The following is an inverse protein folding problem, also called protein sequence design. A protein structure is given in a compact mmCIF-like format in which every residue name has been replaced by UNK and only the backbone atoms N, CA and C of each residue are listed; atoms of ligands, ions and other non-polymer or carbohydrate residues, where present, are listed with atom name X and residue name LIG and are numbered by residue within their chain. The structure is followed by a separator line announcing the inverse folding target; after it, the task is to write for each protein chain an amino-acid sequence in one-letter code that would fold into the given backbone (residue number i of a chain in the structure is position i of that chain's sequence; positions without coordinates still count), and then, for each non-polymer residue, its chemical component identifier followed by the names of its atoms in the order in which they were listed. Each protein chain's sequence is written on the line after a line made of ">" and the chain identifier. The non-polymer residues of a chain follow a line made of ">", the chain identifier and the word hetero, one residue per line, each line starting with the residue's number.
data_IF_240982440607
#
_entry.id   IF_240982440607
#
_cell.length_a   1.000
_cell.length_b   1.000
_cell.length_c   1.000
_cell.angle_alpha   90.00
_cell.angle_beta   90.00
_cell.angle_gamma   90.00
#
_symmetry.space_group_name_H-M   'P 1'
#
loop_
_entity.id
_entity.type
_entity.pdbx_description
1 polymer ?
#
# COMPACT_ATOMS: atom_id res chain seq x y z
N UNK A 1 -0.02 -8.82 2.89
CA UNK A 1 0.40 -9.42 2.29
C UNK A 1 0.49 -10.85 2.92
N UNK A 2 -0.03 -12.20 1.69
CA UNK A 2 -0.09 -13.04 1.60
C UNK A 2 -1.38 -13.58 2.82
N UNK A 3 -2.41 -12.76 3.38
CA UNK A 3 -3.48 -13.07 3.66
C UNK A 3 -4.25 -14.03 3.28
N UNK A 4 -4.85 -15.20 4.19
CA UNK A 4 -5.52 -16.38 3.95
C UNK A 4 -6.75 -15.46 3.41
N UNK A 5 -7.89 -16.24 2.29
CA UNK A 5 -9.04 -15.71 2.21
C UNK A 5 -9.75 -15.36 3.50
N UNK A 6 -9.35 -16.10 4.83
CA UNK A 6 -10.42 -16.42 5.87
C UNK A 6 -10.46 -14.51 6.61
N UNK A 7 -9.23 -14.42 6.38
CA UNK A 7 -8.59 -12.89 6.93
C UNK A 7 -9.25 -12.18 6.22
N UNK A 8 -9.61 -12.34 5.15
CA UNK A 8 -10.51 -11.13 4.29
C UNK A 8 -12.33 -11.41 4.39
N UNK A 9 -12.46 -12.16 4.74
CA UNK A 9 -13.93 -12.74 5.14
C UNK A 9 -14.73 -11.53 6.46
N UNK A 10 -14.16 -11.31 7.50
CA UNK A 10 -14.63 -10.16 8.35
C UNK A 10 -14.63 -8.65 7.90
N UNK A 11 -13.84 -8.22 6.97
CA UNK A 11 -14.26 -7.07 6.24
C UNK A 11 -14.92 -6.87 5.28
N UNK A 12 -14.92 -8.14 4.32
CA UNK A 12 -15.89 -8.00 2.97
C UNK A 12 -17.44 -8.34 4.03
N UNK A 13 -17.85 -9.25 5.30
CA UNK A 13 -18.69 -9.21 5.90
C UNK A 13 -19.39 -7.54 6.29
N UNK A 14 -18.26 -7.14 6.94
CA UNK A 14 -18.96 -5.68 7.18
C UNK A 14 -18.68 -4.73 6.61
N UNK A 15 -18.25 -4.54 5.38
CA UNK A 15 -18.16 -3.68 4.48
C UNK A 15 -19.52 -3.66 3.66
N UNK A 16 -20.02 -4.84 3.60
CA UNK A 16 -21.33 -5.11 2.73
C UNK A 16 -22.38 -4.94 3.61
N UNK A 17 -21.94 -4.52 5.02
CA UNK A 17 -23.26 -4.03 5.95
C UNK A 17 -23.28 -2.89 5.72
N UNK A 18 -22.23 -2.23 5.60
CA UNK A 18 -22.14 -0.79 5.65
C UNK A 18 -22.22 0.01 4.53
N UNK A 19 -22.39 -0.55 3.60
CA UNK A 19 -22.48 -0.13 2.33
C UNK A 19 -23.15 -1.30 1.24
N UNK A 20 -24.12 -1.36 1.39
CA UNK A 20 -25.46 -2.62 0.84
C UNK A 20 -24.86 -2.47 -0.70
N UNK A 21 -25.21 -1.23 -1.18
CA UNK A 21 -25.21 -0.72 -2.59
C UNK A 21 -24.27 -0.53 -3.31
N UNK A 22 -23.41 -0.32 -2.97
CA UNK A 22 -21.97 0.38 -2.96
C UNK A 22 -20.90 -1.18 -4.11
N UNK A 23 -20.27 -0.85 -4.77
CA UNK A 23 -19.03 -1.84 -5.52
C UNK A 23 -18.12 -1.98 -4.68
N UNK A 24 -18.10 -2.66 -3.92
CA UNK A 24 -16.89 -2.96 -3.44
C UNK A 24 -15.79 -4.22 -3.98
N UNK A 25 -14.23 -3.51 -4.08
CA UNK A 25 -13.56 -4.38 -4.51
C UNK A 25 -12.21 -4.62 -3.56
N UNK A 26 -11.50 -5.74 -3.84
CA UNK A 26 -10.86 -6.24 -3.24
C UNK A 26 -9.29 -6.90 -3.46
N UNK A 27 -8.66 -6.16 -3.43
CA UNK A 27 -6.99 -5.90 -3.50
C UNK A 27 -6.31 -6.52 -3.20
N UNK A 28 -5.89 -8.21 -3.36
CA UNK A 28 -5.29 -8.92 -2.05
C UNK A 28 -3.35 -8.61 -2.95
N UNK A 29 -2.79 -8.77 -2.15
CA UNK A 29 -1.06 -8.80 -2.31
C UNK A 29 -0.69 -9.71 -1.68
N UNK A 30 0.29 -10.44 -2.42
CA UNK A 30 1.02 -11.33 -2.14
C UNK A 30 2.26 -11.13 -2.14
N UNK A 31 3.80 -12.18 -1.68
CA UNK A 31 5.04 -11.73 -1.79
C UNK A 31 5.86 -11.80 -3.73
N UNK A 32 5.10 -12.89 -4.03
CA UNK A 32 5.25 -12.96 -5.78
C UNK A 32 5.27 -11.80 -6.02
N UNK A 33 4.17 -10.71 -5.97
CA UNK A 33 3.89 -9.16 -6.12
C UNK A 33 4.95 -8.27 -6.38
N UNK A 34 5.89 -8.46 -5.00
CA UNK A 34 7.13 -7.91 -4.71
C UNK A 34 8.53 -8.58 -5.43
N UNK A 35 8.70 -9.93 -5.34
CA UNK A 35 9.85 -10.98 -5.38
C UNK A 35 10.10 -10.79 -7.30
N UNK A 36 8.83 -11.20 -7.83
CA UNK A 36 8.65 -12.01 -9.06
C UNK A 36 8.17 -10.64 -10.34
N UNK A 37 6.49 -10.34 -9.98
CA UNK A 37 5.57 -9.47 -10.47
C UNK A 37 5.47 -7.79 -10.18
N UNK A 38 7.56 -7.52 -9.59
CA UNK A 38 7.51 -6.28 -9.53
C UNK A 38 7.57 -5.06 -9.76
N UNK A 39 7.73 -5.42 -11.36
CA UNK A 39 7.47 -4.94 -12.61
C UNK A 39 6.40 -3.91 -13.15
N UNK A 40 6.14 -2.49 -13.16
CA UNK A 40 5.10 -1.54 -13.26
C UNK A 40 3.94 -1.86 -14.01
N UNK A 41 4.40 -2.89 -15.43
CA UNK A 41 3.83 -3.72 -16.84
C UNK A 41 3.06 -4.84 -15.65
N UNK A 42 3.75 -6.19 -15.17
CA UNK A 42 3.11 -6.45 -14.40
C UNK A 42 2.08 -5.86 -13.25
N UNK A 43 2.12 -4.92 -12.48
CA UNK A 43 1.59 -4.44 -11.65
C UNK A 43 0.24 -4.12 -12.32
N UNK A 44 0.30 -3.37 -13.61
CA UNK A 44 -1.07 -2.86 -13.98
C UNK A 44 -1.50 -3.76 -14.60
N UNK A 45 -0.98 -4.97 -15.32
CA UNK A 45 -1.80 -5.64 -15.59
C UNK A 45 -2.72 -6.62 -14.50
N UNK A 46 -2.10 -6.92 -13.46
CA UNK A 46 -2.61 -7.21 -12.42
C UNK A 46 -4.19 -6.81 -11.89
N UNK A 47 -3.68 -5.30 -11.61
CA UNK A 47 -4.59 -4.33 -11.24
C UNK A 47 -5.66 -3.74 -12.14
N UNK A 48 -5.35 -4.37 -13.37
CA UNK A 48 -6.71 -3.81 -14.97
C UNK A 48 -8.33 -4.01 -14.37
N UNK A 49 -8.45 -4.83 -14.03
CA UNK A 49 -9.92 -5.48 -13.63
C UNK A 49 -10.02 -4.59 -12.53
N UNK A 50 -9.50 -4.05 -11.75
CA UNK A 50 -10.28 -3.08 -10.94
C UNK A 50 -10.13 -1.80 -11.47
N UNK A 51 -9.38 -1.18 -12.10
CA UNK A 51 -9.45 0.23 -12.94
C UNK A 51 -10.63 -0.44 -14.28
N UNK A 52 -11.32 -1.06 -14.51
CA UNK A 52 -11.91 -1.12 -15.71
C UNK A 52 -13.23 -0.64 -14.89
N UNK A 53 -13.24 -1.60 -13.45
CA UNK A 53 -14.46 -1.21 -13.13
C UNK A 53 -14.48 -0.18 -11.97
N UNK A 54 -13.51 0.43 -11.72
CA UNK A 54 -13.88 2.23 -11.39
C UNK A 54 -14.03 2.85 -12.49
N UNK A 55 -13.62 2.71 -13.49
CA UNK A 55 -13.74 3.57 -14.62
C UNK A 55 -15.38 3.25 -15.01
N UNK A 56 -15.72 2.29 -15.34
CA UNK A 56 -17.60 1.88 -15.17
C UNK A 56 -18.04 3.00 -14.11
N UNK A 57 -17.83 3.41 -13.07
CA UNK A 57 -18.66 3.70 -12.01
C UNK A 57 -18.37 5.39 -12.13
N UNK A 58 -17.21 6.05 -12.18
CA UNK A 58 -17.51 7.54 -12.36
C UNK A 58 -17.12 7.82 -10.91
N UNK A 59 -17.79 7.18 -9.70
CA UNK A 59 -17.91 7.71 -8.40
C UNK A 59 -16.65 8.19 -7.82
N UNK A 60 -16.55 9.03 -6.88
CA UNK A 60 -15.75 8.58 -5.80
C UNK A 60 -15.27 7.57 -4.87
N UNK A 61 -14.44 7.21 -4.75
CA UNK A 61 -13.76 5.82 -4.16
C UNK A 61 -13.81 6.34 -2.44
N UNK A 62 -13.76 5.42 -1.87
CA UNK A 62 -13.47 4.58 -0.35
C UNK A 62 -12.37 3.72 -0.41
N UNK A 63 -11.01 4.33 0.01
CA UNK A 63 -9.57 3.43 -0.22
C UNK A 63 -9.02 3.23 1.21
N UNK A 64 -9.68 1.23 1.51
CA UNK A 64 -8.86 1.13 2.74
C UNK A 64 -7.28 0.17 2.10
N UNK A 65 -6.15 0.82 3.41
CA UNK A 65 -5.07 -0.31 2.52
C UNK A 65 -4.61 -0.90 3.62
N UNK A 66 -4.19 -2.18 3.85
CA UNK A 66 -3.88 -2.83 4.91
C UNK A 66 -2.03 -2.72 4.63
N UNK A 67 -1.54 -3.11 5.66
CA UNK A 67 -0.15 -2.51 5.85
C UNK A 67 0.33 -2.31 4.78
N UNK A 68 2.14 -1.99 4.63
CA UNK A 68 2.79 -1.57 2.97
C UNK A 68 2.19 -2.13 1.75
N UNK A 69 1.73 -3.53 1.98
CA UNK A 69 1.69 -4.56 0.85
C UNK A 69 0.51 -3.57 0.35
N UNK A 70 -1.20 -3.01 1.07
CA UNK A 70 -1.97 -2.55 0.35
C UNK A 70 -1.91 -0.83 -0.07
N UNK A 71 -0.64 -0.35 -0.01
CA UNK A 71 -0.38 1.11 -0.13
C UNK A 71 0.19 0.51 -1.32
N UNK A 72 1.04 -0.05 -1.39
CA UNK A 72 1.55 -0.54 -2.92
C UNK A 72 0.53 -1.18 -4.14
N UNK A 73 -0.58 -1.65 -3.95
CA UNK A 73 -1.32 -2.17 -4.62
C UNK A 73 -2.28 -0.77 -5.12
N UNK A 74 -2.63 -0.23 -4.02
CA UNK A 74 -3.49 1.33 -4.22
C UNK A 74 -2.34 1.96 -4.95
N UNK A 75 -1.50 2.28 -5.24
CA UNK A 75 -0.46 3.34 -5.79
C UNK A 75 -0.30 2.69 -7.27
N UNK A 76 -0.31 1.17 -7.47
CA UNK A 76 -0.28 0.75 -8.62
C UNK A 76 -2.08 1.03 -9.70
N UNK A 77 -3.14 0.92 -8.69
CA UNK A 77 -4.31 0.90 -8.81
C UNK A 77 -4.63 2.73 -9.57
N UNK A 78 -4.07 3.21 -8.51
CA UNK A 78 -4.20 4.78 -8.78
C UNK A 78 -2.58 5.24 -10.53
N UNK A 79 -1.64 4.90 -10.15
CA UNK A 79 -1.08 4.84 -11.99
C UNK A 79 -1.65 4.41 -12.97
N UNK A 80 -2.31 2.75 -12.78
CA UNK A 80 -2.62 2.34 -13.98
C UNK A 80 -4.42 3.07 -14.00
N UNK A 81 -4.66 3.76 -13.07
CA UNK A 81 -5.61 4.56 -13.65
C UNK A 81 -5.73 5.77 -14.17
N UNK A 82 -4.71 6.64 -13.89
CA UNK A 82 -3.68 7.53 -14.69
C UNK A 82 -3.94 7.39 -15.74
N UNK A 83 -3.25 6.19 -15.99
CA UNK A 83 -2.81 6.05 -17.50
C UNK A 83 -3.92 5.72 -18.16
N UNK A 84 -4.42 5.17 -17.42
CA UNK A 84 -6.08 4.77 -18.61
C UNK A 84 -7.06 5.58 -19.23
N UNK A 85 -6.79 6.54 -17.86
CA UNK A 85 -7.87 7.84 -17.86
C UNK A 85 -7.57 9.56 -18.58
N UNK A 86 -6.25 9.59 -17.70
CA UNK A 86 -5.38 11.09 -18.07
C UNK A 86 -5.89 11.88 -17.01
N UNK A 87 -6.31 11.60 -15.56
CA UNK A 87 -7.33 11.94 -14.52
C UNK A 87 -6.78 11.36 -13.48
N UNK A 88 -6.27 11.85 -12.21
CA UNK A 88 -6.16 11.20 -10.98
C UNK A 88 -7.37 10.95 -10.56
N UNK A 89 -7.58 9.88 -9.64
CA UNK A 89 -8.76 9.17 -9.18
C UNK A 89 -9.19 9.65 -8.06
N UNK A 90 -10.49 9.94 -7.80
CA UNK A 90 -11.35 11.04 -7.38
C UNK A 90 -11.43 9.91 -5.86
N UNK A 91 -11.34 10.40 -4.99
CA UNK A 91 -10.88 9.47 -3.50
C UNK A 91 -11.62 10.34 -2.65
N UNK A 92 -13.06 9.91 -1.72
CA UNK A 92 -13.95 10.80 -0.65
C UNK A 92 -12.64 10.04 0.65
N UNK A 93 -12.17 9.27 1.11
CA UNK A 93 -11.49 8.90 1.81
C UNK A 93 -10.52 8.01 1.85
N UNK A 94 -9.37 8.06 2.33
CA UNK A 94 -8.45 6.68 3.12
C UNK A 94 -8.11 6.51 4.17
N UNK A 95 -8.70 5.10 4.22
CA UNK A 95 -8.22 4.63 5.87
C UNK A 95 -6.65 3.93 5.38
N UNK A 96 -5.78 4.38 6.62
CA UNK A 96 -4.38 3.35 5.99
C UNK A 96 -4.13 2.51 7.73
N UNK A 97 -4.40 1.32 7.35
CA UNK A 97 -4.40 -0.09 8.35
C UNK A 97 -2.93 -0.17 8.47
N UNK A 98 -1.65 -0.26 9.52
CA UNK A 98 -0.83 -0.16 9.84
C UNK A 98 0.49 0.02 8.43
N UNK A 99 -0.15 1.28 8.14
CA UNK A 99 0.68 1.78 6.73
C UNK A 99 0.37 2.95 6.83
N UNK A 100 1.70 3.97 5.81
CA UNK A 100 2.47 3.27 5.60
C UNK A 100 3.89 3.14 6.18
N UNK A 101 4.62 2.34 5.98
CA UNK A 101 6.20 2.25 7.10
C UNK A 101 7.37 2.86 6.44
N UNK A 102 8.36 2.62 6.11
CA UNK A 102 9.76 2.61 5.62
C UNK A 102 9.97 1.58 5.59
N UNK A 103 10.60 1.05 4.31
CA UNK A 103 11.47 -0.31 4.54
C UNK A 103 12.72 -1.08 4.72
N UNK A 104 12.47 -1.28 5.68
CA UNK A 104 14.12 -2.00 6.51
C UNK A 104 14.39 -3.20 6.64
N UNK A 105 15.77 -3.19 6.70
CA UNK A 105 16.17 -5.12 6.22
C UNK A 105 15.53 -6.08 7.12
N UNK A 106 15.61 -5.56 8.51
CA UNK A 106 14.93 -6.49 9.80
C UNK A 106 13.12 -6.22 9.09
N UNK A 107 12.68 -5.31 9.46
CA UNK A 107 11.47 -5.54 8.60
C UNK A 107 10.42 -6.60 7.90
N UNK A 108 11.67 -6.55 6.79
CA UNK A 108 11.63 -7.23 5.16
C UNK A 108 11.69 -9.16 5.43
N UNK A 109 12.93 -9.09 6.05
CA UNK A 109 13.68 -10.45 6.57
C UNK A 109 12.47 -11.09 7.80
N UNK A 110 11.75 -10.39 8.68
CA UNK A 110 10.37 -10.69 9.53
C UNK A 110 9.50 -11.04 8.56
N UNK A 111 9.06 -10.06 8.14
CA UNK A 111 7.81 -10.27 6.83
C UNK A 111 8.16 -11.71 6.12
N UNK A 112 9.27 -11.97 5.58
CA UNK A 112 9.22 -12.99 4.71
C UNK A 112 9.85 -14.20 5.88
N UNK A 113 9.85 -14.51 7.17
CA UNK A 113 10.35 -15.48 8.07
C UNK A 113 8.87 -16.01 8.05
N UNK A 114 8.04 -15.42 8.22
CA UNK A 114 6.64 -15.78 8.15
C UNK A 114 6.39 -17.77 7.17
N UNK A 115 6.99 -17.24 5.68
CA UNK A 115 6.73 -18.13 4.74
C UNK A 115 8.36 -19.53 5.28
N UNK A 116 8.70 -19.57 6.11
CA UNK A 116 9.61 -20.17 5.95
C UNK A 116 9.37 -21.90 7.29
N UNK A 117 9.87 -22.63 6.91
CA UNK A 117 9.43 -24.07 7.60
C UNK A 117 9.43 -23.61 9.34
N UNK A 118 8.61 -24.89 10.12
CA UNK A 118 8.58 -24.63 11.76
C UNK A 118 9.63 -25.28 12.11
N UNK A 119 10.47 -26.30 11.15
CA UNK A 119 11.47 -27.04 11.75
C UNK A 119 12.92 -25.95 12.18
N UNK A 120 13.24 -26.41 13.68
CA UNK A 120 14.34 -24.87 14.03
C UNK A 120 15.60 -24.83 13.00
N UNK A 121 16.30 -25.90 12.62
CA UNK A 121 17.34 -25.73 11.69
C UNK A 121 16.88 -24.76 10.82
N UNK A 122 16.06 -25.32 9.79
CA UNK A 122 15.93 -24.58 8.16
C UNK A 122 15.17 -23.08 8.46
N UNK A 123 14.28 -23.06 9.89
CA UNK A 123 14.10 -21.36 9.84
C UNK A 123 15.16 -20.86 10.02
N UNK A 124 16.33 -21.27 10.89
CA UNK A 124 17.58 -20.57 11.31
C UNK A 124 18.61 -19.44 10.02
N UNK A 125 18.64 -21.10 9.35
CA UNK A 125 19.15 -21.86 7.89
C UNK A 125 18.27 -20.53 6.82
N UNK A 126 16.87 -20.39 6.88
CA UNK A 126 16.54 -19.59 5.88
C UNK A 126 16.59 -18.15 6.42
N UNK A 127 16.37 -17.88 7.86
CA UNK A 127 16.16 -16.29 8.19
C UNK A 127 17.80 -15.95 7.82
N UNK A 128 19.27 -16.65 7.56
CA UNK A 128 20.66 -16.24 7.26
C UNK A 128 19.93 -16.05 5.65
N UNK A 129 20.26 -16.98 5.24
CA UNK A 129 19.29 -16.75 3.84
C UNK A 129 18.71 -15.42 3.40
N UNK A 130 17.89 -15.42 3.63
CA UNK A 130 17.11 -14.26 3.59
C UNK A 130 17.06 -12.80 4.38
N UNK A 131 18.05 -12.78 5.32
CA UNK A 131 18.90 -11.80 5.57
C UNK A 131 20.36 -11.13 4.61
N UNK A 132 21.20 -12.06 4.14
CA UNK A 132 21.65 -12.46 2.97
C UNK A 132 21.68 -11.57 1.43
N UNK A 133 20.11 -12.29 1.22
CA UNK A 133 19.63 -11.96 -0.24
C UNK A 133 19.07 -10.60 0.06
N UNK A 134 18.70 -9.94 1.25
CA UNK A 134 18.14 -9.09 1.30
C UNK A 134 19.32 -7.85 1.55
N UNK A 135 20.42 -8.24 1.80
CA UNK A 135 21.37 -7.13 2.20
C UNK A 135 21.68 -6.96 0.81
N UNK A 136 22.03 -8.19 -0.24
CA UNK A 136 22.77 -8.18 -1.27
C UNK A 136 21.57 -7.26 -2.23
N UNK A 137 20.55 -7.81 -1.92
CA UNK A 137 19.70 -6.85 -2.85
C UNK A 137 19.31 -5.49 -2.50
N UNK A 138 19.61 -4.91 -1.57
CA UNK A 138 19.51 -3.50 -1.28
C UNK A 138 21.03 -2.82 -1.33
N UNK A 139 21.84 -3.58 -0.95
CA UNK A 139 23.79 -2.90 -1.62
C UNK A 139 23.39 -3.04 -3.62
N UNK A 140 22.83 -3.72 -3.63
CA UNK A 140 22.33 -3.86 -5.46
C UNK A 140 21.83 -2.28 -5.49
N UNK A 141 20.54 -2.51 -5.33
CA UNK A 141 19.61 -1.48 -5.36
C UNK A 141 20.42 0.17 -5.07
N UNK A 142 20.83 0.48 -4.03
CA UNK A 142 21.75 1.54 -3.91
C UNK A 142 22.85 1.79 -4.70
N UNK A 143 23.78 0.87 -5.45
CA UNK A 143 24.31 0.93 -6.62
C UNK A 143 23.72 1.39 -7.47
N UNK A 144 22.70 0.41 -8.24
CA UNK A 144 21.95 0.81 -8.75
C UNK A 144 20.93 2.28 -9.09
N UNK A 145 20.92 2.97 -7.89
CA UNK A 145 20.20 4.12 -7.41
C UNK A 145 18.77 3.59 -7.30
N UNK A 146 18.21 2.59 -7.52
CA UNK A 146 16.76 2.63 -7.69
C UNK A 146 16.17 2.94 -6.51
N UNK A 147 15.31 3.86 -6.64
CA UNK A 147 14.34 4.08 -5.43
C UNK A 147 13.43 2.70 -5.10
N UNK A 148 13.60 2.81 -3.42
CA UNK A 148 12.69 1.52 -2.91
C UNK A 148 11.28 2.04 -3.01
N UNK A 149 10.54 0.08 -3.33
CA UNK A 149 9.23 0.61 -3.96
C UNK A 149 8.08 1.12 -2.81
N UNK A 150 8.47 0.61 -1.07
CA UNK A 150 7.83 1.15 -0.06
C UNK A 150 7.96 3.25 -0.15
N UNK A 151 9.29 3.40 0.10
CA UNK A 151 9.43 4.86 -0.69
C UNK A 151 8.30 5.78 -1.46
N UNK A 152 8.74 4.80 -2.71
CA UNK A 152 8.01 5.50 -4.00
C UNK A 152 7.05 5.68 -3.87
N UNK A 153 6.25 4.08 -3.35
CA UNK A 153 4.50 4.35 -2.90
C UNK A 153 3.90 5.56 -1.78
N UNK A 154 4.76 5.52 -0.64
CA UNK A 154 4.86 6.59 0.31
C UNK A 154 4.77 7.81 -0.19
N UNK A 155 5.66 8.22 -1.21
CA UNK A 155 5.46 9.61 -2.20
C UNK A 155 3.76 9.98 -2.71
N UNK A 156 3.83 8.85 -3.70
CA UNK A 156 2.71 8.74 -4.76
C UNK A 156 1.58 8.76 -3.99
N UNK A 157 0.93 7.91 -2.78
CA UNK A 157 0.05 7.86 -2.16
C UNK A 157 -0.78 9.21 -1.51
N UNK A 158 0.54 10.52 -1.63
CA UNK A 158 0.31 11.62 -1.33
C UNK A 158 0.24 12.53 -2.51
N UNK A 159 0.13 11.96 -3.98
CA UNK A 159 0.52 12.85 -5.18
C UNK A 159 -1.15 13.76 -5.60
N UNK A 160 -0.86 14.38 -5.51
CA UNK A 160 -2.57 15.10 -6.02
C UNK A 160 -3.12 14.90 -7.36
N UNK A 161 -1.56 14.62 -8.38
CA UNK A 161 -1.36 14.01 -9.32
C UNK A 161 -2.43 12.64 -10.09
N UNK A 162 -2.13 12.16 -8.63
CA UNK A 162 -2.73 10.86 -8.88
C UNK A 162 -4.22 10.20 -7.78
N UNK A 163 -3.98 10.95 -6.51
CA UNK A 163 -5.16 11.82 -5.78
C UNK A 163 -5.70 12.92 -5.62
N UNK A 164 -7.17 12.39 -6.19
CA UNK A 164 -8.02 13.86 -6.28
C UNK A 164 -9.43 13.57 -4.89
N UNK A 165 -8.92 14.67 -4.00
CA UNK A 165 -10.48 14.86 -3.30
C UNK A 165 -11.46 15.22 -4.10
N UNK A 166 -12.69 14.90 -3.09
CA UNK A 166 -14.15 14.93 -3.65
C UNK A 166 -14.68 16.47 -2.96
N UNK A 167 -13.83 16.87 -1.89
CA UNK A 167 -14.76 17.96 -1.29
C UNK A 167 -14.36 19.66 -2.16
N UNK A 168 -14.93 20.49 -2.13
CA UNK A 168 -14.99 21.89 -2.42
C UNK A 168 -14.29 22.71 -1.43
N UNK A 169 -14.20 22.33 -0.22
CA UNK A 169 -13.43 23.35 0.81
C UNK A 169 -12.31 23.82 1.25
N UNK A 170 -11.52 22.03 0.90
CA UNK A 170 -10.04 22.20 1.00
C UNK A 170 -9.34 21.68 0.08
N UNK A 171 -8.95 22.65 -0.94
CA UNK A 171 -7.75 22.33 -1.88
C UNK A 171 -8.04 21.13 -2.69
N UNK A 172 -9.12 20.34 -2.65
CA UNK A 172 -9.02 18.79 -3.59
C UNK A 172 -8.56 17.87 -2.50
N UNK A 173 -8.48 17.49 -1.82
CA UNK A 173 -7.69 16.40 -0.90
C UNK A 173 -9.03 15.34 -0.36
N UNK A 174 -8.48 14.39 -0.13
CA UNK A 174 -9.09 13.01 0.47
C UNK A 174 -9.27 13.45 2.16
N UNK A 175 -10.06 12.49 2.27
CA UNK A 175 -9.90 13.05 3.89
C UNK A 175 -8.91 11.64 4.41
N UNK A 176 -8.27 11.72 5.43
CA UNK A 176 -7.58 10.53 5.94
C UNK A 176 -7.49 10.00 7.22
N UNK A 177 -7.25 8.87 7.49
CA UNK A 177 -7.49 7.89 9.15
C UNK A 177 -6.71 6.91 8.67
N UNK A 178 -5.57 7.26 10.08
CA UNK A 178 -4.10 6.22 10.08
C UNK A 178 -4.69 4.98 11.22
N UNK A 179 -4.96 3.97 11.25
CA UNK A 179 -4.60 3.32 12.17
C UNK A 179 -3.51 2.31 12.36
N UNK A 180 -2.97 2.23 13.77
CA UNK A 180 -1.92 1.73 13.80
C UNK A 180 -1.56 1.32 15.60
N UNK A 181 -0.86 0.21 15.85
CA UNK A 181 -0.32 -0.02 17.33
C UNK A 181 0.98 0.56 16.98
N UNK A 182 1.76 0.74 18.89
CA UNK A 182 2.77 0.77 18.73
C UNK A 182 3.64 -0.36 19.22
N UNK A 183 2.67 -1.65 19.36
CA UNK A 183 2.95 -3.01 19.63
C UNK A 183 3.29 -3.64 17.96
N UNK A 184 3.17 -3.26 16.52
CA UNK A 184 3.67 -3.62 15.62
C UNK A 184 4.50 -3.52 15.28
N UNK A 185 5.31 -4.97 14.95
CA UNK A 185 6.64 -5.39 14.69
C UNK A 185 7.12 -4.80 13.36
N UNK A 186 6.35 -4.62 12.16
CA UNK A 186 5.98 -4.61 11.25
C UNK A 186 6.30 -3.40 10.55
N UNK A 187 5.43 -2.43 10.69
CA UNK A 187 5.52 -1.48 10.34
C UNK A 187 5.49 -0.29 12.32
N UNK A 188 6.61 0.13 11.94
CA UNK A 188 6.98 1.13 12.80
C UNK A 188 6.24 2.79 13.17
N UNK A 189 4.85 2.31 14.30
CA UNK A 189 4.03 3.90 14.32
C UNK A 189 4.55 4.93 14.31
N UNK A 190 5.76 5.22 14.53
CA UNK A 190 6.67 6.46 14.05
C UNK A 190 6.20 6.92 12.37
N UNK A 191 7.14 5.69 12.08
CA UNK A 191 6.95 6.25 10.21
C UNK A 191 5.23 6.61 9.98
N UNK A 192 4.59 5.74 10.49
CA UNK A 192 2.99 6.43 9.85
C UNK A 192 2.61 7.23 10.52
N UNK A 193 2.97 8.17 11.81
CA UNK A 193 2.71 9.28 12.13
C UNK A 193 3.68 10.49 10.96
N UNK A 194 4.26 10.68 11.38
CA UNK A 194 5.68 11.47 9.75
C UNK A 194 5.04 11.22 8.94
N UNK A 195 4.33 10.57 8.17
CA UNK A 195 3.37 9.95 7.23
C UNK A 195 2.35 11.21 7.00
N UNK A 196 1.33 10.58 8.14
CA UNK A 196 0.18 11.70 8.18
C UNK A 196 0.61 13.37 8.51
N UNK A 197 1.83 13.39 8.91
CA UNK A 197 2.33 14.97 9.26
C UNK A 197 2.71 15.24 7.86
N UNK A 198 3.40 14.76 7.01
CA UNK A 198 3.94 14.84 5.75
C UNK A 198 2.68 15.11 4.77
N UNK A 199 1.20 14.25 5.37
CA UNK A 199 0.38 14.16 4.06
C UNK A 199 -0.37 15.82 4.64
N UNK A 200 -0.22 16.24 5.50
CA UNK A 200 -0.76 17.28 6.20
C UNK A 200 -0.09 18.51 5.86
N UNK A 201 1.00 18.57 5.75
CA UNK A 201 2.02 19.54 5.46
C UNK A 201 2.13 20.17 4.14
N UNK A 202 2.00 18.95 3.20
CA UNK A 202 1.70 18.88 1.99
C UNK A 202 0.41 19.37 1.42
N UNK A 203 -0.64 19.75 2.69
CA UNK A 203 -1.62 20.65 2.38
C UNK A 203 -1.34 21.98 3.01
N UNK A 204 -0.48 22.00 3.88
CA UNK A 204 -0.18 23.62 4.81
C UNK A 204 0.96 24.50 4.24
N UNK A 205 0.05 24.94 3.23
CA UNK A 205 0.66 26.42 2.63
C UNK A 205 -0.67 26.95 2.93
N UNK A 206 -1.01 27.67 4.07
CA UNK A 206 -2.32 28.72 4.38
C UNK A 206 -3.10 28.69 5.33
N UNK A 207 -2.38 29.52 6.28
CA UNK A 207 -2.95 29.91 8.09
C UNK A 207 -2.70 29.17 8.71
N UNK A 208 -1.57 29.49 10.46
CA UNK A 208 -1.68 30.85 10.55
C UNK A 208 -0.14 31.78 10.59
#
# INVERSE_FOLDING_TARGET
>A
MNAPARALAKYVIEYRRLAPRTRIIFIRSSSHDFLVRFTKRAQHARVAPAVAALRASAAPVFVHMFSNGGVFSAVNVLEAYRAATGQPLRVSAMVFDSAPGVATLPAAVKAMAFVLPRARVLRVLGKVVLWVVFALGEMLRRMLRVPHAVHVARRAINDRGLVRGVGEGEGGKPRRCYVYSDADELVHWRDVERHAGDAEAKGGIGGL
#
